data_IF_652752635779
#
_entry.id   IF_652752635779
#
_cell.length_a   1.000
_cell.length_b   1.000
_cell.length_c   1.000
_cell.angle_alpha   90.00
_cell.angle_beta   90.00
_cell.angle_gamma   90.00
#
_symmetry.space_group_name_H-M   'P 1'
#
loop_
_entity.id
_entity.type
_entity.pdbx_description
1 polymer ?
#
# COMPACT_ATOMS: atom_id res chain seq x y z
N UNK A 1 5.87 2.88 -6.81
CA UNK A 1 5.26 3.36 -8.28
C UNK A 1 5.61 4.88 -8.27
N UNK A 2 5.03 5.96 -9.45
CA UNK A 2 5.26 6.85 -9.60
C UNK A 2 3.79 7.43 -10.01
N UNK A 3 3.53 8.52 -9.91
CA UNK A 3 2.04 9.63 -9.54
C UNK A 3 1.50 8.56 -11.45
N UNK A 4 0.67 8.31 -10.77
CA UNK A 4 -0.89 7.57 -12.14
C UNK A 4 -2.06 8.26 -11.73
N UNK A 5 -2.19 8.86 -12.82
CA UNK A 5 -3.84 9.27 -13.04
C UNK A 5 -5.15 8.48 -13.43
N UNK A 6 -5.78 8.09 -12.51
CA UNK A 6 -6.64 6.74 -12.31
C UNK A 6 -7.97 7.66 -12.68
N UNK A 7 -8.63 7.18 -13.82
CA UNK A 7 -10.20 7.56 -13.73
C UNK A 7 -10.92 6.99 -12.40
N UNK A 8 -12.46 7.98 -12.30
CA UNK A 8 -13.16 7.14 -11.45
C UNK A 8 -13.17 6.18 -11.44
N UNK A 9 -13.39 4.83 -10.39
CA UNK A 9 -13.28 3.38 -10.37
C UNK A 9 -12.55 2.62 -10.77
N UNK A 10 -11.29 3.22 -12.02
CA UNK A 10 -10.09 2.38 -12.46
C UNK A 10 -9.70 1.46 -11.54
N UNK A 11 -9.09 2.61 -10.47
CA UNK A 11 -8.21 1.98 -9.68
C UNK A 11 -8.40 0.20 -9.03
N UNK A 12 -7.77 -0.42 -9.15
CA UNK A 12 -8.42 -1.45 -8.41
C UNK A 12 -7.33 -2.46 -7.60
N UNK A 13 -6.36 -1.90 -7.20
CA UNK A 13 -5.36 -2.51 -6.14
C UNK A 13 -5.14 -3.46 -6.17
N UNK A 14 -4.62 -3.84 -5.44
CA UNK A 14 -4.09 -6.02 -5.76
C UNK A 14 -4.95 -6.80 -4.72
N UNK A 15 -5.03 -7.98 -5.76
CA UNK A 15 -5.58 -8.83 -4.88
C UNK A 15 -4.25 -8.73 -3.54
N UNK A 16 -5.01 -10.09 -2.92
CA UNK A 16 -3.60 -10.58 -1.40
C UNK A 16 -2.52 -11.10 -1.88
N UNK A 17 -1.39 -11.26 -1.84
CA UNK A 17 -0.10 -11.27 -2.44
C UNK A 17 0.80 -11.14 -1.17
N UNK A 18 1.30 -12.23 -1.27
CA UNK A 18 2.96 -12.32 -0.39
C UNK A 18 4.06 -11.49 -0.53
N UNK A 19 4.72 -11.00 0.60
CA UNK A 19 6.53 -10.51 0.13
C UNK A 19 7.12 -11.41 1.15
N UNK A 20 8.20 -11.24 1.50
CA UNK A 20 9.29 -11.85 2.22
C UNK A 20 10.84 -11.27 2.02
N UNK A 21 11.88 -11.56 2.94
CA UNK A 21 12.98 -10.95 3.06
C UNK A 21 13.18 -9.11 3.17
N UNK A 22 11.95 -8.58 2.84
CA UNK A 22 12.44 -6.65 2.71
C UNK A 22 11.20 -6.26 3.48
N UNK A 23 10.92 -5.01 3.59
CA UNK A 23 10.03 -3.89 4.54
C UNK A 23 9.66 -3.07 2.97
N UNK A 24 8.10 -2.58 2.99
CA UNK A 24 7.96 -2.01 2.54
C UNK A 24 7.71 -0.47 3.07
N UNK A 25 8.19 0.55 2.46
CA UNK A 25 7.49 2.27 2.88
C UNK A 25 6.66 2.65 2.23
N UNK A 26 5.51 2.66 2.48
CA UNK A 26 4.89 3.60 1.35
C UNK A 26 3.99 5.16 2.30
N UNK A 27 4.77 6.15 1.48
CA UNK A 27 4.21 7.53 1.56
C UNK A 27 2.92 7.68 0.51
N UNK A 28 2.30 8.07 1.08
CA UNK A 28 0.73 8.89 0.56
C UNK A 28 1.42 10.70 0.10
N UNK A 29 1.20 10.65 -0.93
CA UNK A 29 1.17 12.52 -1.40
C UNK A 29 0.32 12.83 -1.72
N UNK A 30 -0.66 12.30 -2.36
CA UNK A 30 -2.72 12.43 -2.74
C UNK A 30 -2.72 11.37 -2.52
N UNK A 31 -4.23 11.22 -2.38
CA UNK A 31 -5.27 10.03 -1.67
C UNK A 31 -5.22 9.19 -1.05
N UNK A 32 -6.33 8.52 -0.94
CA UNK A 32 -6.13 7.07 0.00
C UNK A 32 -6.61 5.92 -0.36
N UNK A 33 -5.40 5.15 0.55
CA UNK A 33 -5.97 3.51 0.01
C UNK A 33 -5.98 3.11 1.73
N UNK A 34 -6.31 1.70 1.47
CA UNK A 34 -6.30 0.69 2.13
C UNK A 34 -5.12 -0.32 2.54
N UNK A 35 -4.67 -0.54 3.34
CA UNK A 35 -3.50 -2.11 3.50
C UNK A 35 -4.34 -2.27 4.48
N UNK A 36 -3.84 -3.87 4.56
CA UNK A 36 -4.06 -4.91 5.68
C UNK A 36 -3.50 -6.02 5.12
N UNK A 37 -2.70 -6.80 6.30
CA UNK A 37 -2.08 -7.72 6.04
C UNK A 37 -2.32 -9.14 7.01
N UNK A 38 -1.96 -10.29 6.93
CA UNK A 38 -2.11 -10.95 7.34
C UNK A 38 -1.98 -11.50 8.93
N UNK A 39 -1.02 -10.56 9.34
CA UNK A 39 -0.75 -10.19 11.20
C UNK A 39 -1.77 -9.37 11.87
N UNK A 40 -2.82 -9.09 10.99
CA UNK A 40 -3.68 -8.20 11.15
C UNK A 40 -3.18 -6.92 11.27
N UNK A 41 -2.16 -6.15 10.93
CA UNK A 41 -1.89 -4.91 11.03
C UNK A 41 -2.75 -4.56 9.82
N UNK A 42 -2.33 -3.30 9.47
CA UNK A 42 -2.70 -2.59 8.51
C UNK A 42 -3.42 -0.95 9.07
N UNK A 43 -4.43 -0.76 8.05
CA UNK A 43 -4.60 0.77 8.32
C UNK A 43 -5.52 1.52 6.70
N UNK A 44 -6.29 2.90 6.86
CA UNK A 44 -6.10 3.51 5.87
C UNK A 44 -5.06 4.62 6.65
N UNK A 45 -4.03 4.43 5.10
CA UNK A 45 -3.46 5.39 4.73
C UNK A 45 -3.75 6.63 3.44
N UNK A 46 -3.57 7.87 4.06
CA UNK A 46 -4.17 9.00 3.80
C UNK A 46 -3.00 10.28 2.95
N UNK A 47 -3.43 11.61 2.79
CA UNK A 47 -2.33 12.19 2.16
C UNK A 47 -1.25 12.66 3.56
N UNK A 48 -0.36 12.25 3.33
CA UNK A 48 0.84 12.37 4.30
C UNK A 48 1.35 11.15 5.47
N UNK A 49 0.70 10.49 4.84
CA UNK A 49 0.85 9.00 5.74
C UNK A 49 1.53 8.42 5.20
N UNK A 50 2.71 7.46 6.04
CA UNK A 50 3.57 6.83 5.70
C UNK A 50 3.09 5.52 6.25
N UNK A 51 2.81 4.65 5.94
CA UNK A 51 2.84 2.80 5.79
C UNK A 51 4.52 2.02 6.39
N UNK A 52 4.44 1.68 7.28
CA UNK A 52 5.54 0.67 7.13
C UNK A 52 5.54 -0.69 7.22
N UNK A 53 5.27 -1.71 6.24
CA UNK A 53 5.41 -2.74 6.92
C UNK A 53 6.60 -3.73 6.39
N UNK A 54 7.02 -4.52 8.06
CA UNK A 54 7.96 -5.76 7.62
C UNK A 54 7.73 -6.93 7.32
N UNK A 55 7.89 -7.42 6.28
CA UNK A 55 7.68 -8.54 5.60
C UNK A 55 8.12 -9.72 6.22
N UNK A 56 9.71 -9.56 6.86
CA UNK A 56 10.07 -10.46 7.26
C UNK A 56 10.20 -12.06 7.16
N UNK A 57 10.33 -12.97 8.19
CA UNK A 57 9.79 -14.40 7.51
C UNK A 57 8.68 -14.44 6.04
N UNK A 58 8.03 -13.73 6.09
CA UNK A 58 7.15 -14.22 4.89
C UNK A 58 5.63 -13.21 5.37
N UNK A 59 4.78 -12.45 4.73
CA UNK A 59 3.75 -12.28 4.81
C UNK A 59 2.84 -12.13 3.78
N UNK A 60 1.38 -12.27 4.19
CA UNK A 60 0.61 -11.76 3.16
C UNK A 60 -0.03 -10.34 2.96
N UNK A 61 -0.22 -9.32 2.41
CA UNK A 61 -1.06 -8.38 2.69
C UNK A 61 -1.69 -7.76 0.95
N UNK A 62 -2.76 -7.10 0.99
CA UNK A 62 -3.85 -6.08 0.10
C UNK A 62 -3.37 -5.00 0.24
N UNK A 63 -3.23 -4.24 -0.58
CA UNK A 63 -3.82 -2.71 -0.89
C UNK A 63 -4.78 -2.51 -1.84
N UNK A 64 -6.23 -1.63 -1.43
CA UNK A 64 -7.16 -1.36 -2.15
C UNK A 64 -7.66 0.09 -2.02
N UNK A 65 -7.88 0.52 -3.42
CA UNK A 65 -8.52 2.35 -2.96
C UNK A 65 -9.66 1.91 -2.33
N UNK A 66 -10.57 3.18 -2.37
CA UNK A 66 -10.96 3.53 -1.18
C UNK A 66 -12.38 2.90 -2.08
N UNK A 67 -14.00 2.75 -1.18
CA UNK A 67 -15.03 2.33 -2.11
C UNK A 67 -15.76 3.43 -2.39
N UNK A 68 -15.40 4.71 -2.27
CA UNK A 68 -16.02 6.02 -3.40
C UNK A 68 -14.98 6.52 -4.11
N UNK A 69 -15.48 6.67 -4.95
CA UNK A 69 -14.27 7.42 -6.04
C UNK A 69 -13.67 7.97 -5.85
N UNK A 70 -12.01 8.02 -5.15
CA UNK A 70 -10.91 9.11 -5.29
C UNK A 70 -10.79 9.06 -6.50
N UNK A 71 -10.72 10.47 -7.17
CA UNK A 71 -9.81 10.86 -8.20
C UNK A 71 -8.26 11.43 -7.61
N UNK A 72 -7.35 10.66 -8.47
CA UNK A 72 -5.94 10.27 -8.37
C UNK A 72 -5.60 9.40 -6.73
N UNK A 73 -4.83 8.85 -6.64
CA UNK A 73 -4.03 8.31 -5.52
C UNK A 73 -2.14 8.46 -5.98
N UNK A 74 -1.34 9.09 -5.34
CA UNK A 74 0.14 9.12 -5.57
C UNK A 74 1.05 8.50 -4.88
N UNK A 75 0.93 7.09 -4.40
CA UNK A 75 1.38 6.81 -3.74
C UNK A 75 3.49 6.48 -4.11
N UNK A 76 4.13 6.75 -2.91
CA UNK A 76 5.39 6.45 -3.55
C UNK A 76 5.78 5.33 -2.39
N UNK A 77 5.98 4.31 -2.68
CA UNK A 77 6.56 2.80 -2.39
C UNK A 77 8.18 2.38 -2.52
N UNK A 78 8.89 2.15 -1.59
CA UNK A 78 9.72 1.86 -1.93
C UNK A 78 9.95 0.30 -0.67
N UNK A 79 10.65 -0.49 -1.44
CA UNK A 79 11.35 -2.31 -0.55
C UNK A 79 12.81 -1.63 -0.43
N UNK A 80 12.87 -2.19 1.06
CA UNK A 80 14.39 -2.28 1.14
C UNK A 80 14.91 -3.61 2.29
N UNK A 81 16.26 -4.43 2.00
CA UNK A 81 16.04 -5.69 2.33
C UNK A 81 16.09 -5.79 3.80
N UNK A 82 15.21 -6.82 4.42
CA UNK A 82 14.98 -7.02 5.84
C UNK A 82 16.49 -7.71 6.57
N UNK A 83 16.90 -6.86 7.43
CA UNK A 83 17.89 -7.59 8.39
C UNK A 83 18.51 -7.84 9.31
N UNK A 84 16.71 -8.38 9.84
CA UNK A 84 16.41 -9.32 11.07
C UNK A 84 15.71 -8.45 12.10
#
# INVERSE_FOLDING_TARGET
MGEVEYSPGEPKGTPWHPHRGFETVTYMVDGVMEHRDSNGGGGVITNGDTQWMTAGSGMLHIETPPAVPSWSFSPVTIAAPWSG
#
